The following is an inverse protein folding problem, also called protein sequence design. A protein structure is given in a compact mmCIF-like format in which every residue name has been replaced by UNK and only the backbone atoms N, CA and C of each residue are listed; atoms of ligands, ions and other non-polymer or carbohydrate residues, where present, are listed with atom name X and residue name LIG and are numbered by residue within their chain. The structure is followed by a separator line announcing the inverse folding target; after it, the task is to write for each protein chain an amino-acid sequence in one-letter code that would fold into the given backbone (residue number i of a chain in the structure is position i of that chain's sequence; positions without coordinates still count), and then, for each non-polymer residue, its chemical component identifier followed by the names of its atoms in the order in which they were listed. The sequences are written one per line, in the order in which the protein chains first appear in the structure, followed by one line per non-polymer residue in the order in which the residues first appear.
data_IF_956866973248
#
_entry.id   IF_956866973248
#
_cell.length_a   1.000
_cell.length_b   1.000
_cell.length_c   1.000
_cell.angle_alpha   90.00
_cell.angle_beta   90.00
_cell.angle_gamma   90.00
#
_symmetry.space_group_name_H-M   'P 1'
#
loop_
_entity.id
_entity.type
_entity.pdbx_description
1 polymer ?
#
# COMPACT_ATOMS: atom_id res chain seq x y z
N UNK A 1 -4.97 58.74 -15.51
CA UNK A 1 -5.99 58.55 -15.27
C UNK A 1 -5.03 59.69 -13.97
N UNK A 2 -7.02 60.17 -13.24
CA UNK A 2 -6.68 61.24 -11.97
C UNK A 2 -6.57 59.73 -10.45
N UNK A 3 -5.69 60.10 -9.60
CA UNK A 3 -5.65 59.60 -8.29
C UNK A 3 -6.86 59.81 -7.67
N UNK A 4 -7.53 58.47 -7.01
CA UNK A 4 -9.09 58.99 -6.14
C UNK A 4 -8.45 59.64 -4.32
N UNK A 5 -7.36 59.01 -4.24
CA UNK A 5 -7.01 59.88 -2.99
C UNK A 5 -5.92 61.12 -3.30
N UNK A 6 -5.30 61.08 -4.09
CA UNK A 6 -4.64 62.31 -4.24
C UNK A 6 -5.21 63.60 -5.22
N UNK A 7 -5.97 63.07 -6.09
CA UNK A 7 -6.85 63.57 -6.79
C UNK A 7 -5.53 64.74 -7.82
N UNK A 8 -4.62 63.55 -8.21
CA UNK A 8 -3.59 64.51 -8.98
C UNK A 8 -3.57 64.04 -10.20
N UNK A 9 -3.23 64.48 -11.54
CA UNK A 9 -3.27 63.63 -12.71
C UNK A 9 -1.66 62.81 -12.48
N UNK A 10 -1.87 61.29 -13.06
CA UNK A 10 -0.95 60.56 -12.45
C UNK A 10 -1.20 59.48 -13.79
N UNK A 11 -0.25 58.68 -14.47
CA UNK A 11 0.30 57.45 -15.03
C UNK A 11 -0.82 56.25 -14.53
N UNK A 12 -1.13 55.97 -15.83
CA UNK A 12 -1.94 54.59 -15.77
C UNK A 12 -1.23 52.92 -14.74
N UNK A 13 -1.55 53.26 -13.45
CA UNK A 13 -0.35 52.27 -12.63
C UNK A 13 -1.45 52.01 -11.86
N UNK A 14 -1.06 50.33 -11.41
CA UNK A 14 -1.45 49.67 -9.98
C UNK A 14 -1.35 50.33 -8.85
N UNK A 15 -0.32 51.78 -8.49
CA UNK A 15 0.11 52.49 -7.68
C UNK A 15 0.00 53.91 -8.34
N UNK A 16 -0.01 54.60 -7.33
CA UNK A 16 -0.32 55.95 -7.50
C UNK A 16 1.13 56.43 -7.50
N UNK A 17 2.13 57.20 -8.12
CA UNK A 17 3.40 57.53 -8.01
C UNK A 17 3.35 58.72 -7.47
N UNK A 18 2.63 59.77 -6.80
CA UNK A 18 2.82 60.64 -5.71
C UNK A 18 2.04 60.54 -4.54
N UNK A 19 1.29 59.61 -4.41
CA UNK A 19 0.88 59.25 -3.07
C UNK A 19 0.75 57.74 -2.58
N UNK A 20 1.74 56.73 -3.13
CA UNK A 20 1.58 55.16 -3.48
C UNK A 20 0.27 54.67 -3.11
N UNK A 21 -0.75 55.26 -2.88
CA UNK A 21 -1.60 54.63 -2.75
C UNK A 21 -2.36 53.49 -3.83
N UNK A 22 -2.76 52.37 -3.72
CA UNK A 22 -3.14 51.33 -4.95
C UNK A 22 -4.07 51.99 -5.76
N UNK A 23 -3.94 52.20 -6.83
CA UNK A 23 -5.53 52.54 -7.96
C UNK A 23 -6.37 50.84 -8.29
N UNK A 24 -7.42 51.32 -8.20
CA UNK A 24 -8.31 49.98 -8.81
C UNK A 24 -8.20 50.59 -10.20
N UNK A 25 -7.75 49.57 -11.00
CA UNK A 25 -7.96 48.93 -12.24
C UNK A 25 -9.54 48.67 -12.65
N UNK A 26 -9.98 49.08 -13.09
CA UNK A 26 -11.66 49.07 -13.37
C UNK A 26 -11.26 48.37 -14.49
N UNK A 27 -11.35 46.56 -14.32
CA UNK A 27 -11.17 45.98 -15.35
C UNK A 27 -12.40 45.55 -15.75
N UNK A 28 -12.82 46.40 -17.04
CA UNK A 28 -14.03 45.73 -17.52
C UNK A 28 -14.50 44.66 -18.59
N UNK A 29 -13.99 43.39 -18.00
CA UNK A 29 -13.99 42.22 -18.31
C UNK A 29 -15.66 41.28 -17.19
N UNK A 30 -16.35 41.18 -17.39
CA UNK A 30 -17.19 40.24 -16.40
C UNK A 30 -16.73 38.87 -16.27
N UNK A 31 -16.54 38.89 -15.31
CA UNK A 31 -15.92 37.66 -14.81
C UNK A 31 -16.39 36.53 -14.78
N UNK A 32 -16.41 35.80 -15.45
CA UNK A 32 -17.49 34.52 -15.81
C UNK A 32 -17.10 33.37 -14.49
N UNK A 33 -19.03 32.71 -14.45
CA UNK A 33 -18.83 31.96 -12.93
C UNK A 33 -17.29 31.18 -12.76
N UNK A 34 -17.49 30.36 -11.51
CA UNK A 34 -15.95 29.40 -11.19
C UNK A 34 -17.13 27.85 -11.78
N UNK A 35 -16.32 27.16 -12.16
CA UNK A 35 -16.77 26.35 -12.85
C UNK A 35 -16.95 26.10 -14.47
N UNK A 36 -17.33 27.25 -14.98
CA UNK A 36 -18.04 27.45 -16.36
C UNK A 36 -16.96 27.47 -17.53
N UNK A 37 -15.38 26.62 -17.41
CA UNK A 37 -14.55 26.64 -18.62
C UNK A 37 -14.02 28.03 -19.00
N UNK A 38 -12.99 27.53 -20.23
CA UNK A 38 -12.76 29.54 -20.80
C UNK A 38 -12.48 29.02 -22.21
N UNK A 39 -12.61 29.66 -23.12
CA UNK A 39 -11.61 29.55 -24.32
C UNK A 39 -10.44 30.34 -24.53
N UNK A 40 -9.68 29.80 -25.47
CA UNK A 40 -8.33 30.75 -25.67
C UNK A 40 -8.22 30.82 -27.19
N UNK A 41 -7.90 31.83 -28.03
CA UNK A 41 -7.40 31.39 -29.18
C UNK A 41 -5.86 31.52 -29.05
N UNK A 42 -6.28 30.21 -30.54
CA UNK A 42 -4.73 29.62 -31.07
C UNK A 42 -4.57 30.04 -32.42
N UNK A 43 -3.47 30.71 -32.95
CA UNK A 43 -3.92 31.10 -34.12
C UNK A 43 -4.90 31.64 -34.90
N UNK A 44 -5.78 30.90 -35.94
CA UNK A 44 -7.04 31.10 -36.76
C UNK A 44 -7.82 30.35 -35.82
N UNK A 45 -7.72 29.38 -35.06
CA UNK A 45 -8.19 28.93 -34.25
C UNK A 45 -8.57 28.93 -32.88
N UNK A 46 -9.96 28.21 -32.26
CA UNK A 46 -10.09 28.82 -30.90
C UNK A 46 -9.79 26.57 -29.96
N UNK A 47 -9.74 27.28 -29.16
CA UNK A 47 -9.31 25.95 -28.07
C UNK A 47 -10.27 26.54 -26.61
N UNK A 48 -11.50 25.43 -26.65
CA UNK A 48 -12.21 24.94 -25.52
C UNK A 48 -11.30 24.62 -24.65
N UNK A 49 -11.41 25.08 -23.13
CA UNK A 49 -10.35 24.23 -21.82
C UNK A 49 -12.09 24.65 -20.88
N UNK A 50 -12.26 22.76 -20.47
CA UNK A 50 -13.08 22.57 -19.57
C UNK A 50 -12.47 23.51 -17.88
N UNK A 51 -13.28 23.41 -16.79
CA UNK A 51 -13.01 23.30 -15.72
C UNK A 51 -11.97 22.19 -15.12
N UNK A 52 -10.85 22.35 -14.67
CA UNK A 52 -9.82 21.33 -14.45
C UNK A 52 -10.06 20.63 -13.09
N UNK A 53 -10.02 19.61 -12.50
CA UNK A 53 -10.22 18.84 -11.49
C UNK A 53 -8.51 18.91 -11.00
N UNK A 54 -8.65 18.22 -9.72
CA UNK A 54 -7.29 18.04 -9.04
C UNK A 54 -7.54 16.80 -8.26
N UNK A 55 -6.68 16.02 -8.25
CA UNK A 55 -6.06 14.37 -7.23
C UNK A 55 -5.26 14.22 -6.73
N UNK A 56 -4.84 13.22 -5.84
CA UNK A 56 -3.66 13.21 -5.85
C UNK A 56 -3.48 11.51 -5.90
N UNK A 57 -2.54 11.10 -5.89
CA UNK A 57 -2.23 9.78 -6.15
C UNK A 57 -1.16 9.09 -5.02
N UNK A 58 -0.60 8.32 -5.26
CA UNK A 58 0.99 7.97 -4.71
C UNK A 58 2.00 8.40 -5.74
N UNK A 59 1.89 9.03 -6.97
CA UNK A 59 2.45 9.98 -7.71
C UNK A 59 2.78 11.51 -7.16
N UNK A 60 1.66 11.74 -6.35
CA UNK A 60 1.94 12.89 -5.74
C UNK A 60 0.11 13.81 -6.37
N UNK A 61 0.70 15.10 -6.35
CA UNK A 61 -0.64 16.14 -6.60
C UNK A 61 -0.91 16.54 -8.49
N UNK A 62 -2.04 16.08 -8.56
CA UNK A 62 -2.21 16.26 -10.24
C UNK A 62 -3.31 16.60 -10.63
N UNK A 63 -3.11 17.82 -11.79
CA UNK A 63 -4.09 18.87 -11.90
C UNK A 63 -4.78 18.59 -13.84
N UNK A 64 -5.72 18.08 -14.05
CA UNK A 64 -6.18 17.56 -15.65
C UNK A 64 -6.99 18.76 -16.01
N UNK A 65 -6.56 19.46 -17.01
CA UNK A 65 -7.32 20.49 -17.73
C UNK A 65 -7.85 19.78 -19.38
N UNK A 66 -9.38 19.15 -19.43
CA UNK A 66 -9.66 18.65 -20.66
C UNK A 66 -9.36 19.70 -21.41
N UNK A 67 -9.02 19.71 -22.56
CA UNK A 67 -8.70 20.80 -23.67
C UNK A 67 -9.22 20.44 -25.17
N UNK A 68 -9.87 21.20 -25.77
CA UNK A 68 -10.37 20.58 -27.19
C UNK A 68 -10.53 21.92 -27.99
N UNK A 69 -9.06 21.56 -29.11
CA UNK A 69 -8.93 23.16 -30.32
C UNK A 69 -9.89 22.85 -31.27
N UNK A 70 -9.77 23.93 -32.75
CA UNK A 70 -9.84 23.60 -33.82
C UNK A 70 -11.32 24.34 -34.00
N UNK A 71 -11.81 24.64 -32.92
CA UNK A 71 -13.50 25.51 -33.18
C UNK A 71 -13.29 26.63 -33.93
N UNK A 72 -14.27 26.70 -34.90
CA UNK A 72 -14.27 28.33 -35.17
C UNK A 72 -14.33 29.36 -35.08
N UNK A 73 -15.10 29.22 -33.74
CA UNK A 73 -15.51 30.69 -33.24
C UNK A 73 -14.83 30.61 -31.60
N UNK A 74 -15.01 31.36 -31.03
CA UNK A 74 -15.05 31.64 -29.40
C UNK A 74 -16.21 30.97 -28.73
N UNK A 75 -17.35 31.45 -29.25
CA UNK A 75 -18.83 30.54 -28.55
C UNK A 75 -18.69 29.20 -29.10
N UNK A 76 -18.00 28.50 -29.93
CA UNK A 76 -18.14 26.53 -30.08
C UNK A 76 -17.64 26.75 -29.26
N UNK A 77 -16.40 26.95 -28.76
CA UNK A 77 -15.05 26.85 -27.75
C UNK A 77 -15.80 26.77 -26.58
N UNK A 78 -16.33 27.90 -25.99
CA UNK A 78 -17.30 28.43 -24.99
C UNK A 78 -18.65 27.17 -24.49
N UNK A 79 -19.22 26.57 -25.85
CA UNK A 79 -20.41 26.46 -25.73
C UNK A 79 -19.87 24.47 -25.26
N UNK A 80 -18.80 24.32 -25.87
CA UNK A 80 -18.15 22.74 -25.36
C UNK A 80 -17.27 22.83 -24.41
N UNK A 81 -16.46 23.98 -23.91
CA UNK A 81 -16.16 24.12 -22.41
C UNK A 81 -17.33 23.77 -21.35
N UNK A 82 -18.22 24.55 -21.35
CA UNK A 82 -19.34 24.92 -20.85
C UNK A 82 -20.20 24.00 -20.41
N UNK A 83 -20.50 22.95 -21.82
CA UNK A 83 -21.19 21.81 -21.51
C UNK A 83 -20.85 20.85 -20.93
N UNK A 84 -21.89 19.91 -20.33
CA UNK A 84 -21.70 19.16 -19.41
C UNK A 84 -21.42 17.84 -20.79
N UNK A 85 -20.31 16.43 -20.61
CA UNK A 85 -19.64 15.82 -20.47
C UNK A 85 -21.21 15.21 -21.41
N UNK A 86 -21.43 14.66 -22.56
CA UNK A 86 -22.34 13.90 -23.49
C UNK A 86 -22.14 12.90 -23.07
N UNK A 87 -23.02 12.68 -21.90
CA UNK A 87 -22.50 11.00 -21.94
C UNK A 87 -23.05 10.12 -23.05
N UNK A 88 -22.15 9.33 -23.68
CA UNK A 88 -22.07 8.78 -25.00
C UNK A 88 -23.39 7.82 -24.61
N UNK A 89 -24.32 7.15 -25.34
CA UNK A 89 -24.86 6.59 -25.45
C UNK A 89 -24.25 5.35 -25.27
N UNK A 90 -23.91 4.21 -24.34
CA UNK A 90 -23.06 3.30 -24.33
C UNK A 90 -21.84 3.68 -23.94
N UNK A 91 -22.27 4.00 -22.68
CA UNK A 91 -21.28 4.58 -21.21
C UNK A 91 -20.47 3.11 -20.77
N UNK A 92 -19.53 2.68 -20.79
CA UNK A 92 -19.19 1.19 -19.90
C UNK A 92 -19.45 0.67 -18.92
N UNK A 93 -19.92 -0.28 -18.68
CA UNK A 93 -20.48 -1.18 -17.69
C UNK A 93 -19.11 -1.33 -16.47
N UNK A 94 -19.58 -1.21 -15.11
CA UNK A 94 -18.15 -1.35 -15.05
C UNK A 94 -17.54 -2.76 -14.52
N UNK A 95 -18.34 -3.97 -15.32
CA UNK A 95 -17.64 -5.16 -15.88
C UNK A 95 -16.65 -4.90 -16.70
N UNK A 96 -17.37 -4.15 -17.82
CA UNK A 96 -15.91 -3.77 -18.86
C UNK A 96 -14.95 -3.07 -18.52
N UNK A 97 -14.73 -2.45 -17.38
CA UNK A 97 -13.70 -1.44 -16.83
C UNK A 97 -13.11 -2.45 -16.30
N UNK A 98 -13.65 -3.30 -14.96
CA UNK A 98 -12.75 -4.63 -14.74
C UNK A 98 -11.81 -5.38 -15.87
N UNK A 99 -12.52 -5.96 -16.49
CA UNK A 99 -11.85 -6.44 -17.72
C UNK A 99 -11.10 -6.10 -18.48
N UNK A 100 -10.78 -4.88 -18.48
CA UNK A 100 -9.83 -3.66 -19.19
C UNK A 100 -8.93 -3.92 -17.67
N UNK A 101 -8.88 -3.44 -16.22
CA UNK A 101 -8.28 -3.41 -15.36
C UNK A 101 -7.73 -4.68 -15.01
N UNK A 102 -7.95 -5.88 -15.31
CA UNK A 102 -8.02 -7.12 -14.93
C UNK A 102 -6.87 -7.77 -16.48
N UNK A 103 -6.77 -7.43 -17.35
CA UNK A 103 -5.80 -7.42 -18.24
C UNK A 103 -4.76 -6.38 -18.56
N UNK A 104 -4.95 -5.10 -18.19
CA UNK A 104 -3.61 -3.87 -18.03
C UNK A 104 -3.04 -4.21 -16.98
N UNK A 105 -3.44 -4.36 -16.04
CA UNK A 105 -2.99 -3.72 -14.51
C UNK A 105 -3.01 -4.64 -13.47
N UNK A 106 -4.29 -5.84 -13.61
CA UNK A 106 -3.80 -7.19 -12.58
C UNK A 106 -2.31 -7.74 -12.79
N UNK A 107 -2.29 -8.18 -14.20
CA UNK A 107 -0.88 -9.05 -14.13
C UNK A 107 0.78 -8.60 -13.53
N UNK A 108 0.58 -7.08 -13.41
CA UNK A 108 1.55 -6.31 -13.04
C UNK A 108 1.88 -6.44 -11.43
N UNK A 109 0.65 -6.60 -10.85
CA UNK A 109 1.09 -6.77 -9.14
C UNK A 109 1.33 -8.70 -8.84
N UNK A 110 1.95 -8.44 -7.54
CA UNK A 110 2.45 -9.54 -6.75
C UNK A 110 1.05 -11.11 -6.85
N UNK A 111 1.34 -12.24 -6.73
CA UNK A 111 0.04 -13.17 -7.38
C UNK A 111 -0.82 -13.09 -5.90
N UNK A 112 -0.30 -12.60 -4.67
CA UNK A 112 -1.26 -12.60 -3.59
C UNK A 112 -2.53 -11.18 -3.33
N UNK A 113 -1.66 -10.19 -3.97
CA UNK A 113 -2.12 -8.90 -4.52
C UNK A 113 -3.45 -9.07 -5.81
N UNK A 114 -2.94 -9.74 -6.75
CA UNK A 114 -4.25 -10.42 -7.76
C UNK A 114 -4.99 -11.18 -6.91
N UNK A 115 -5.04 -12.74 -6.46
CA UNK A 115 -5.97 -13.08 -5.35
C UNK A 115 -6.75 -12.00 -4.43
N UNK A 116 -6.18 -11.13 -3.91
CA UNK A 116 -6.87 -10.26 -2.85
C UNK A 116 -7.90 -9.46 -3.71
N UNK A 117 -7.49 -8.75 -4.94
CA UNK A 117 -8.67 -8.01 -6.44
C UNK A 117 -9.62 -8.92 -6.63
N UNK A 118 -9.60 -10.05 -6.68
CA UNK A 118 -10.22 -10.96 -7.44
C UNK A 118 -11.18 -11.15 -6.24
N UNK A 119 -10.69 -11.30 -5.23
CA UNK A 119 -11.74 -11.44 -4.03
C UNK A 119 -12.57 -10.25 -3.94
N UNK A 120 -11.65 -9.00 -3.56
CA UNK A 120 -12.40 -7.90 -3.96
C UNK A 120 -13.63 -7.62 -4.46
N UNK A 121 -13.10 -8.14 -6.53
CA UNK A 121 -13.87 -7.64 -7.20
C UNK A 121 -15.16 -8.65 -7.31
N UNK A 122 -15.53 -9.40 -6.48
CA UNK A 122 -16.47 -10.49 -6.05
C UNK A 122 -17.74 -9.70 -5.11
N UNK A 123 -16.82 -8.74 -4.26
CA UNK A 123 -18.21 -7.91 -3.05
C UNK A 123 -18.54 -6.96 -4.28
N UNK A 124 -18.24 -6.44 -5.55
CA UNK A 124 -19.08 -5.89 -6.54
C UNK A 124 -20.36 -6.64 -7.67
N UNK A 125 -20.18 -7.69 -7.49
CA UNK A 125 -21.26 -8.31 -8.12
C UNK A 125 -22.37 -7.54 -8.61
N UNK A 126 -23.29 -7.01 -7.09
CA UNK A 126 -24.00 -6.48 -7.87
C UNK A 126 -24.06 -5.34 -8.66
N UNK A 127 -23.34 -4.75 -8.81
CA UNK A 127 -22.84 -3.59 -9.44
C UNK A 127 -22.78 -3.44 -10.98
N UNK A 128 -21.95 -4.62 -10.86
CA UNK A 128 -21.09 -5.25 -12.20
C UNK A 128 -21.83 -4.84 -13.53
N UNK A 129 -23.05 -5.50 -13.78
CA UNK A 129 -23.82 -5.00 -14.96
C UNK A 129 -24.20 -3.14 -14.92
N UNK A 130 -23.95 -2.64 -14.01
CA UNK A 130 -24.24 -1.00 -14.32
C UNK A 130 -23.55 -0.11 -14.89
N UNK A 131 -23.91 0.71 -15.77
CA UNK A 131 -23.23 1.57 -16.41
C UNK A 131 -22.44 2.54 -15.34
N UNK A 132 -20.88 2.66 -15.09
CA UNK A 132 -20.47 3.81 -14.52
C UNK A 132 -20.78 5.56 -13.87
N UNK A 133 -21.55 5.46 -14.86
CA UNK A 133 -21.88 7.25 -14.82
C UNK A 133 -22.94 6.80 -14.07
N UNK A 134 -24.37 5.97 -14.55
CA UNK A 134 -24.99 5.49 -13.44
C UNK A 134 -24.97 5.24 -11.59
N UNK A 135 -23.92 4.95 -11.01
CA UNK A 135 -23.57 4.58 -9.53
C UNK A 135 -23.61 6.13 -9.48
N UNK A 136 -23.98 5.62 -8.11
CA UNK A 136 -24.29 6.93 -6.83
C UNK A 136 -22.92 6.85 -5.83
N UNK A 137 -22.59 8.04 -5.19
CA UNK A 137 -21.81 7.82 -3.83
C UNK A 137 -22.34 6.89 -2.45
N UNK A 138 -23.61 7.33 -2.38
CA UNK A 138 -24.81 6.60 -1.92
C UNK A 138 -24.32 4.58 -2.06
N UNK A 139 -25.03 4.41 -3.00
CA UNK A 139 -24.82 2.69 -3.55
C UNK A 139 -23.46 2.33 -3.12
N UNK A 140 -22.31 3.08 -3.53
CA UNK A 140 -21.14 2.38 -3.74
C UNK A 140 -20.68 2.35 -1.75
N UNK A 141 -21.13 3.36 -1.54
CA UNK A 141 -20.69 3.29 0.49
C UNK A 141 -21.83 1.77 1.13
N UNK A 142 -22.97 1.90 0.50
CA UNK A 142 -23.89 0.96 0.59
C UNK A 142 -23.56 -0.53 0.88
N UNK A 143 -22.97 -0.53 -0.06
CA UNK A 143 -22.22 -1.57 -0.69
C UNK A 143 -20.75 -2.37 -0.01
N UNK A 144 -20.16 -1.21 0.13
CA UNK A 144 -18.75 -1.13 0.73
C UNK A 144 -19.30 -1.60 2.94
N UNK A 145 -20.06 -0.81 3.06
CA UNK A 145 -20.77 -1.12 4.54
C UNK A 145 -21.05 -2.76 5.13
N UNK A 146 -22.00 -3.18 3.39
CA UNK A 146 -22.75 -4.22 3.72
C UNK A 146 -21.97 -5.72 3.53
N UNK A 147 -20.83 -4.86 2.41
CA UNK A 147 -20.16 -6.54 1.69
C UNK A 147 -18.62 -6.18 2.42
N UNK A 148 -18.26 -5.41 2.53
CA UNK A 148 -16.78 -5.00 3.65
C UNK A 148 -16.72 -5.08 5.01
N UNK A 149 -17.01 -5.96 5.55
CA UNK A 149 -16.70 -5.60 7.32
C UNK A 149 -15.44 -5.52 7.73
N UNK A 150 -14.77 -5.42 7.03
CA UNK A 150 -13.07 -5.14 7.82
C UNK A 150 -12.44 -3.99 6.69
N UNK A 151 -11.53 -3.32 7.08
CA UNK A 151 -10.84 -2.33 6.71
C UNK A 151 -10.23 -2.62 5.46
N UNK A 152 -9.59 -4.08 5.42
CA UNK A 152 -8.79 -4.37 4.14
C UNK A 152 -9.24 -4.85 3.13
N UNK A 153 -10.85 -5.39 3.74
CA UNK A 153 -11.37 -5.77 1.88
C UNK A 153 -11.99 -4.45 1.87
N UNK A 154 -12.72 -3.73 2.17
CA UNK A 154 -13.24 -2.30 2.17
C UNK A 154 -12.11 -1.39 1.40
N UNK A 155 -10.74 -1.32 1.47
CA UNK A 155 -9.62 -0.33 0.79
C UNK A 155 -9.72 -1.34 -0.31
N UNK A 156 -9.36 -2.50 -0.17
CA UNK A 156 -8.89 -2.92 -1.52
C UNK A 156 -10.25 -3.31 -2.60
N UNK A 157 -11.38 -2.99 -2.44
CA UNK A 157 -12.44 -2.89 -2.60
C UNK A 157 -12.88 -1.45 -3.79
N UNK A 158 -12.38 -0.53 -2.59
CA UNK A 158 -12.13 1.24 -3.06
C UNK A 158 -11.28 1.07 -4.23
N UNK A 159 -10.32 0.54 -3.66
CA UNK A 159 -8.75 0.62 -4.93
C UNK A 159 -9.22 0.25 -6.25
N UNK A 160 -9.82 -0.72 -6.24
CA UNK A 160 -10.41 -1.18 -7.71
C UNK A 160 -11.16 0.41 -8.67
N UNK A 161 -12.38 -0.10 -7.68
CA UNK A 161 -13.14 1.15 -7.99
C UNK A 161 -12.75 2.79 -8.65
N UNK A 162 -11.72 2.77 -7.71
CA UNK A 162 -10.65 4.40 -7.80
C UNK A 162 -9.87 3.82 -9.31
N UNK A 163 -9.20 2.93 -9.75
CA UNK A 163 -8.51 3.02 -10.53
C UNK A 163 -9.62 2.48 -12.04
N UNK A 164 -10.64 1.74 -11.80
CA UNK A 164 -12.00 1.73 -12.72
C UNK A 164 -12.31 3.34 -12.92
N UNK A 165 -12.96 4.33 -11.87
CA UNK A 165 -13.14 5.74 -12.52
C UNK A 165 -11.96 6.33 -12.42
N UNK A 166 -11.21 5.88 -12.61
CA UNK A 166 -9.33 7.15 -12.99
C UNK A 166 -9.68 6.41 -14.41
N UNK A 167 -10.16 5.13 -15.24
CA UNK A 167 -9.92 5.28 -16.37
C UNK A 167 -10.91 5.73 -17.20
N UNK A 168 -12.61 5.78 -16.76
CA UNK A 168 -13.66 6.09 -16.85
C UNK A 168 -12.99 7.44 -17.33
N UNK A 169 -12.44 8.59 -16.40
CA UNK A 169 -12.14 9.74 -16.10
C UNK A 169 -11.15 10.18 -17.74
N UNK A 170 -10.05 9.53 -17.84
CA UNK A 170 -9.09 9.38 -18.94
C UNK A 170 -9.73 9.78 -20.12
N UNK A 171 -10.66 8.22 -20.19
CA UNK A 171 -11.67 8.05 -21.47
C UNK A 171 -12.79 9.54 -21.59
N UNK A 172 -12.82 9.97 -20.72
CA UNK A 172 -13.73 11.51 -20.95
C UNK A 172 -15.29 10.56 -20.54
N UNK A 173 -15.51 10.08 -19.98
CA UNK A 173 -16.59 9.16 -19.84
C UNK A 173 -17.47 10.08 -18.59
N UNK A 174 -16.87 10.06 -17.52
CA UNK A 174 -17.39 10.72 -16.49
C UNK A 174 -16.19 11.76 -16.25
N UNK A 175 -16.76 12.87 -15.25
CA UNK A 175 -15.93 14.21 -14.40
C UNK A 175 -15.34 14.03 -13.50
N UNK A 176 -15.54 12.94 -12.40
CA UNK A 176 -15.08 12.53 -10.99
C UNK A 176 -15.22 11.28 -11.06
N UNK A 177 -13.80 10.87 -9.55
CA UNK A 177 -13.69 9.98 -9.55
C UNK A 177 -14.63 9.93 -7.95
N UNK A 178 -15.64 9.70 -7.70
CA UNK A 178 -16.66 9.39 -6.82
C UNK A 178 -16.08 8.14 -5.83
N UNK A 179 -15.14 7.41 -6.07
CA UNK A 179 -14.31 6.33 -5.54
C UNK A 179 -13.57 6.83 -4.53
N UNK A 180 -13.18 7.92 -4.66
CA UNK A 180 -12.19 8.56 -3.66
C UNK A 180 -13.01 9.29 -2.60
N UNK A 181 -14.05 9.47 -2.44
CA UNK A 181 -14.85 9.98 -1.77
C UNK A 181 -15.39 8.49 -0.30
N UNK A 182 -15.58 7.47 -0.72
CA UNK A 182 -15.89 6.35 -0.15
C UNK A 182 -15.04 6.03 1.17
N UNK A 183 -15.69 6.29 2.24
CA UNK A 183 -15.11 6.15 3.11
C UNK A 183 -14.96 4.83 4.68
N UNK A 184 -13.89 4.37 4.47
CA UNK A 184 -13.83 2.92 4.89
C UNK A 184 -14.05 2.64 6.61
N UNK A 185 -13.95 1.39 6.58
CA UNK A 185 -14.32 1.23 8.23
C UNK A 185 -13.65 1.35 8.87
N UNK A 186 -13.21 1.78 10.20
CA UNK A 186 -12.38 2.25 11.20
C UNK A 186 -11.12 0.33 11.19
N UNK A 187 -9.83 0.56 10.95
CA UNK A 187 -9.04 -0.41 11.07
C UNK A 187 -8.88 -0.79 12.70
N UNK A 188 -9.26 -1.72 12.81
CA UNK A 188 -9.05 -2.62 13.88
C UNK A 188 -7.21 -3.41 14.15
N UNK A 189 -6.81 -2.50 14.90
CA UNK A 189 -5.52 -2.54 15.10
C UNK A 189 -5.15 -3.80 16.19
N UNK A 190 -5.42 -4.79 15.65
CA UNK A 190 -4.69 -6.39 16.42
C UNK A 190 -3.29 -6.57 16.22
N UNK A 191 -2.48 -5.62 17.63
CA UNK A 191 -1.34 -5.99 17.38
C UNK A 191 -1.16 -7.45 17.94
N UNK A 192 -0.06 -8.24 17.33
CA UNK A 192 0.66 -9.04 17.57
C UNK A 192 1.31 -9.35 19.03
N UNK A 193 0.77 -9.71 19.78
CA UNK A 193 1.39 -9.98 21.09
C UNK A 193 3.02 -10.58 20.87
N UNK A 194 4.10 -10.35 21.33
CA UNK A 194 5.10 -11.55 21.53
C UNK A 194 4.82 -12.61 22.38
N UNK A 195 5.89 -13.20 22.39
CA UNK A 195 5.65 -14.77 23.30
C UNK A 195 6.36 -13.74 24.13
N UNK A 196 5.81 -14.27 25.76
CA UNK A 196 6.49 -13.66 27.13
C UNK A 196 7.28 -14.86 27.41
N UNK A 197 8.39 -14.52 28.50
CA UNK A 197 9.79 -15.74 28.71
C UNK A 197 8.79 -17.20 28.81
N UNK A 198 8.35 -17.19 29.69
CA UNK A 198 7.07 -18.27 30.21
C UNK A 198 6.56 -19.34 29.21
N UNK A 199 6.32 -18.75 28.22
CA UNK A 199 5.89 -18.65 26.82
C UNK A 199 7.13 -19.84 26.60
N UNK A 200 7.86 -19.04 26.61
CA UNK A 200 9.30 -19.59 25.14
C UNK A 200 9.90 -20.84 25.89
N UNK A 201 9.45 -20.41 27.40
CA UNK A 201 10.77 -21.87 28.44
C UNK A 201 9.32 -22.64 27.93
N UNK A 202 7.85 -22.76 27.96
CA UNK A 202 7.07 -23.88 27.49
C UNK A 202 7.13 -24.67 26.19
N UNK A 203 7.59 -23.81 25.06
CA UNK A 203 7.78 -24.30 24.07
C UNK A 203 9.54 -24.84 23.72
N UNK A 204 10.11 -24.58 24.78
CA UNK A 204 11.44 -25.37 24.60
C UNK A 204 11.48 -26.31 25.55
N UNK A 205 10.61 -26.76 26.76
CA UNK A 205 9.98 -28.05 27.36
C UNK A 205 9.87 -29.25 26.16
N UNK A 206 8.87 -28.91 25.41
CA UNK A 206 7.74 -30.13 24.59
C UNK A 206 9.40 -29.84 23.09
N UNK A 207 10.12 -29.08 23.46
CA UNK A 207 11.28 -29.50 22.08
C UNK A 207 12.17 -30.76 23.15
N UNK A 208 12.23 -29.97 24.43
CA UNK A 208 13.23 -31.18 24.93
C UNK A 208 12.54 -32.73 25.19
N UNK A 209 10.79 -32.77 24.98
CA UNK A 209 10.01 -33.92 24.73
C UNK A 209 10.13 -34.08 23.29
N UNK A 210 10.61 -33.85 22.25
CA UNK A 210 11.14 -34.21 21.15
C UNK A 210 9.56 -33.98 20.24
N UNK A 211 8.78 -33.02 20.52
CA UNK A 211 7.74 -32.41 20.06
C UNK A 211 8.09 -32.22 18.55
N UNK A 212 7.34 -32.64 17.26
CA UNK A 212 7.89 -33.10 15.92
C UNK A 212 7.95 -31.38 15.53
N UNK A 213 7.03 -30.58 15.79
CA UNK A 213 6.60 -29.01 15.30
C UNK A 213 7.46 -27.78 15.55
N UNK A 214 7.81 -27.92 17.18
CA UNK A 214 7.90 -26.83 17.77
C UNK A 214 9.44 -26.73 17.03
N UNK A 215 10.30 -27.11 16.46
CA UNK A 215 11.80 -26.80 16.39
C UNK A 215 11.36 -25.63 15.08
N UNK A 216 10.29 -25.64 14.57
CA UNK A 216 9.86 -24.52 13.47
C UNK A 216 9.34 -23.60 14.04
N UNK A 217 8.94 -23.06 15.08
CA UNK A 217 8.13 -22.05 16.30
C UNK A 217 9.28 -21.43 16.81
N UNK A 218 10.20 -22.14 17.09
CA UNK A 218 11.39 -21.79 17.84
C UNK A 218 12.25 -21.06 17.13
N UNK A 219 12.64 -21.65 15.57
CA UNK A 219 13.58 -21.00 14.84
C UNK A 219 12.43 -19.70 14.14
N UNK A 220 11.23 -19.57 14.24
CA UNK A 220 10.98 -17.97 13.92
C UNK A 220 11.03 -17.34 15.03
N UNK A 221 10.92 -17.20 16.54
CA UNK A 221 11.16 -16.76 17.63
C UNK A 221 12.21 -16.12 17.80
N UNK A 222 13.28 -17.17 17.27
CA UNK A 222 15.03 -16.62 17.53
C UNK A 222 15.36 -16.16 16.56
N UNK A 223 14.70 -15.41 14.69
CA UNK A 223 15.58 -15.61 13.67
C UNK A 223 14.28 -14.35 13.01
N UNK A 224 13.62 -13.69 13.73
CA UNK A 224 12.11 -13.51 12.96
C UNK A 224 11.64 -14.15 11.68
N UNK A 225 11.95 -14.92 11.24
CA UNK A 225 11.55 -15.65 10.06
C UNK A 225 10.03 -15.77 9.91
N UNK A 226 9.68 -15.28 8.80
CA UNK A 226 8.35 -15.21 8.63
C UNK A 226 7.85 -17.19 7.60
N UNK A 227 6.46 -17.39 8.12
CA UNK A 227 6.03 -18.58 7.60
C UNK A 227 5.91 -18.83 6.31
N UNK A 228 5.65 -17.85 5.56
CA UNK A 228 5.91 -17.88 3.57
C UNK A 228 7.49 -18.21 3.71
N UNK A 229 8.42 -17.20 4.09
CA UNK A 229 10.07 -17.52 3.88
C UNK A 229 10.45 -18.47 4.47
N UNK A 230 10.13 -19.32 5.75
CA UNK A 230 10.31 -20.82 6.26
C UNK A 230 9.95 -21.92 5.31
N UNK A 231 8.61 -21.69 5.16
CA UNK A 231 8.01 -22.79 3.41
C UNK A 231 8.37 -22.70 2.30
N UNK A 232 9.18 -21.98 1.68
CA UNK A 232 9.87 -21.76 0.79
C UNK A 232 11.28 -22.03 1.10
N UNK A 233 12.00 -21.95 1.94
CA UNK A 233 13.38 -22.32 2.43
C UNK A 233 13.61 -24.09 2.50
N UNK A 234 15.42 -23.51 1.25
CA UNK A 234 15.70 -25.51 1.26
C UNK A 234 16.67 -25.45 2.08
N UNK A 235 16.89 -26.74 2.33
CA UNK A 235 18.12 -27.05 3.07
C UNK A 235 19.61 -26.28 3.10
N UNK A 236 19.49 -26.42 1.14
CA UNK A 236 20.84 -25.72 0.82
C UNK A 236 20.94 -24.47 1.28
N UNK A 237 20.07 -23.71 1.69
CA UNK A 237 19.95 -22.18 2.11
C UNK A 237 20.65 -22.23 3.55
N UNK A 238 20.70 -23.41 4.29
CA UNK A 238 21.07 -22.79 5.38
C UNK A 238 22.73 -23.23 5.37
N UNK A 239 23.37 -22.64 5.96
CA UNK A 239 25.08 -22.68 6.11
C UNK A 239 25.13 -22.68 7.94
N UNK A 240 25.50 -24.32 8.07
CA UNK A 240 25.48 -24.46 9.85
C UNK A 240 26.56 -24.21 10.27
N UNK A 241 27.95 -23.78 9.74
CA UNK A 241 29.18 -22.91 9.95
C UNK A 241 29.42 -21.70 10.47
N UNK A 242 28.40 -21.32 9.03
CA UNK A 242 28.18 -19.43 9.53
C UNK A 242 26.61 -19.40 10.21
N UNK A 243 25.96 -20.25 10.74
CA UNK A 243 24.84 -20.09 11.56
C UNK A 243 23.84 -19.24 10.70
N UNK A 244 23.98 -18.86 9.41
CA UNK A 244 23.41 -18.03 8.22
C UNK A 244 22.45 -19.06 7.79
N UNK A 245 21.18 -18.75 7.27
CA UNK A 245 19.98 -18.73 6.27
C UNK A 245 20.01 -18.11 4.95
N UNK A 246 20.44 -18.41 3.68
CA UNK A 246 20.69 -17.22 2.60
C UNK A 246 19.46 -17.77 1.50
N UNK A 247 19.12 -16.90 0.94
CA UNK A 247 18.02 -16.93 0.03
C UNK A 247 16.30 -17.26 0.30
N UNK A 248 16.03 -16.81 1.43
CA UNK A 248 14.70 -17.35 2.01
C UNK A 248 13.57 -16.24 1.86
N UNK A 249 14.04 -15.23 1.42
CA UNK A 249 13.32 -13.90 1.47
C UNK A 249 12.37 -14.24 0.13
N UNK A 250 10.92 -14.24 0.43
CA UNK A 250 9.93 -14.18 -0.29
C UNK A 250 9.19 -13.00 -1.27
N UNK A 251 9.60 -11.96 -0.62
CA UNK A 251 8.85 -10.22 -1.00
C UNK A 251 9.83 -9.61 -2.21
N UNK A 252 10.83 -9.44 -1.43
CA UNK A 252 12.15 -8.61 -2.47
C UNK A 252 13.05 -9.11 -2.99
N UNK A 253 13.45 -8.34 -4.32
CA UNK A 253 15.20 -8.91 -4.55
C UNK A 253 16.39 -8.76 -3.21
N UNK A 254 15.90 -7.83 -2.53
CA UNK A 254 17.02 -7.89 -1.16
C UNK A 254 16.64 -8.53 -0.06
N UNK A 255 15.15 -8.86 0.11
CA UNK A 255 15.23 -10.12 1.00
C UNK A 255 15.92 -11.64 0.66
N UNK A 256 15.63 -11.67 -0.75
CA UNK A 256 16.06 -12.98 -1.14
C UNK A 256 17.52 -12.76 -0.82
N UNK A 257 18.40 -11.73 -1.01
CA UNK A 257 19.92 -12.04 -0.55
C UNK A 257 20.35 -11.65 0.58
N UNK A 258 19.29 -11.39 1.65
CA UNK A 258 20.17 -11.09 2.89
C UNK A 258 20.05 -12.14 3.59
N UNK A 259 21.19 -12.40 4.45
CA UNK A 259 21.12 -13.82 5.17
C UNK A 259 20.08 -13.32 6.49
N UNK A 260 19.98 -14.58 7.33
CA UNK A 260 19.20 -14.55 8.32
C UNK A 260 20.14 -15.35 9.51
N UNK A 261 20.43 -14.88 10.52
CA UNK A 261 21.90 -15.17 11.58
C UNK A 261 20.93 -16.09 12.39
N UNK A 262 21.50 -16.87 12.57
CA UNK A 262 20.33 -17.78 14.39
C UNK A 262 21.62 -17.94 14.95
N UNK A 263 21.26 -18.02 16.59
CA UNK A 263 22.27 -17.77 17.84
C UNK A 263 22.30 -19.10 17.89
N UNK A 264 23.84 -19.44 18.86
CA UNK A 264 24.16 -21.05 19.16
C UNK A 264 22.88 -21.38 19.75
N UNK A 265 22.13 -21.08 20.35
CA UNK A 265 21.24 -21.85 21.31
C UNK A 265 20.34 -22.75 20.46
N UNK A 266 20.07 -21.86 19.12
CA UNK A 266 19.22 -22.62 18.41
C UNK A 266 20.20 -23.95 16.84
N UNK A 267 21.22 -24.12 16.84
CA UNK A 267 22.20 -25.35 16.77
C UNK A 267 21.73 -26.34 16.23
N UNK A 268 21.31 -26.75 17.80
CA UNK A 268 20.66 -27.91 17.95
C UNK A 268 19.39 -28.21 17.25
N UNK A 269 18.10 -27.24 17.58
CA UNK A 269 17.33 -27.50 16.55
C UNK A 269 17.07 -27.05 15.14
N UNK A 270 18.34 -26.20 14.47
CA UNK A 270 18.77 -26.15 12.98
C UNK A 270 18.97 -27.18 12.88
N UNK A 271 19.79 -28.27 13.78
CA UNK A 271 20.72 -29.99 13.15
C UNK A 271 19.23 -30.86 13.17
N UNK A 272 18.18 -30.99 14.00
CA UNK A 272 17.05 -31.36 14.19
C UNK A 272 15.95 -31.29 12.65
N UNK A 273 16.47 -29.67 12.23
CA UNK A 273 15.19 -29.67 11.52
C UNK A 273 15.95 -30.18 9.86
N UNK A 274 17.37 -29.84 9.81
CA UNK A 274 17.99 -30.58 8.72
C UNK A 274 17.74 -31.76 8.83
N UNK A 275 17.98 -33.15 9.79
CA UNK A 275 18.13 -34.29 9.74
C UNK A 275 16.55 -34.68 9.31
N UNK A 276 15.62 -33.94 9.21
CA UNK A 276 14.13 -34.53 8.46
C UNK A 276 14.08 -34.58 7.22
N UNK A 277 13.65 -35.76 6.22
CA UNK A 277 13.75 -35.95 5.23
C UNK A 277 13.45 -34.75 4.18
N UNK A 278 13.77 -35.18 2.62
CA UNK A 278 13.33 -34.08 1.60
C UNK A 278 14.34 -32.56 1.84
N UNK A 279 14.09 -31.67 0.78
CA UNK A 279 15.02 -30.68 0.42
C UNK A 279 14.81 -29.21 0.99
N UNK A 280 13.60 -29.11 1.50
CA UNK A 280 13.03 -28.15 2.14
C UNK A 280 13.24 -28.30 3.74
N UNK A 281 13.51 -27.25 4.49
CA UNK A 281 13.33 -26.99 5.88
C UNK A 281 12.40 -27.87 6.53
N UNK A 282 10.88 -27.84 5.69
CA UNK A 282 9.57 -28.18 6.11
C UNK A 282 8.76 -28.61 4.93
N UNK A 283 8.29 -29.78 4.65
CA UNK A 283 7.35 -30.29 3.33
C UNK A 283 5.85 -30.42 3.49
N UNK A 284 5.51 -29.44 3.71
CA UNK A 284 3.68 -29.23 4.41
C UNK A 284 3.63 -27.59 4.05
N UNK A 285 2.06 -27.85 3.37
CA UNK A 285 1.50 -26.51 2.41
C UNK A 285 1.29 -25.56 3.51
N UNK A 286 0.45 -24.47 3.37
CA UNK A 286 0.58 -23.00 3.68
C UNK A 286 -0.48 -23.38 4.88
N UNK A 287 -1.86 -24.16 4.65
CA UNK A 287 -3.14 -24.04 5.68
C UNK A 287 -2.36 -25.52 6.28
N UNK A 288 -1.73 -26.41 6.13
CA UNK A 288 -1.43 -27.34 7.48
C UNK A 288 -0.18 -26.84 8.36
N UNK A 289 0.35 -25.82 7.69
CA UNK A 289 1.46 -24.81 8.65
C UNK A 289 0.86 -24.37 9.60
N UNK A 290 -0.40 -23.62 9.17
CA UNK A 290 -1.39 -23.52 10.51
C UNK A 290 -1.84 -23.91 11.20
N UNK A 291 -2.45 -24.94 10.74
CA UNK A 291 -3.22 -26.53 11.76
C UNK A 291 -2.06 -26.53 12.78
N UNK A 292 -0.92 -27.14 12.14
CA UNK A 292 -0.14 -27.80 13.24
C UNK A 292 0.48 -26.65 14.10
N UNK A 293 0.73 -24.96 13.56
CA UNK A 293 1.02 -24.20 14.52
C UNK A 293 0.23 -24.10 15.91
N UNK A 294 -0.97 -23.98 15.48
CA UNK A 294 -1.72 -23.91 16.82
C UNK A 294 -2.17 -25.13 17.26
N UNK A 295 -1.85 -26.46 16.72
CA UNK A 295 -1.93 -27.91 17.45
C UNK A 295 -0.32 -27.47 18.39
N UNK A 296 0.55 -27.57 18.14
CA UNK A 296 1.78 -27.21 18.55
C UNK A 296 1.56 -25.90 19.90
N UNK A 297 0.81 -24.81 19.72
CA UNK A 297 1.23 -24.33 20.27
C UNK A 297 0.05 -24.16 21.90
N UNK A 298 -1.02 -25.05 21.52
CA UNK A 298 -2.25 -26.00 22.37
C UNK A 298 -1.36 -27.08 23.30
N UNK A 299 -0.70 -27.61 22.79
CA UNK A 299 0.40 -29.00 23.25
C UNK A 299 1.22 -28.52 24.15
N UNK A 300 2.14 -27.25 23.70
CA UNK A 300 2.57 -26.40 24.44
C UNK A 300 2.10 -25.82 26.13
N UNK A 301 0.73 -25.59 26.14
CA UNK A 301 -0.02 -24.88 26.93
C UNK A 301 0.59 -23.48 26.86
N UNK A 302 0.62 -23.26 25.25
CA UNK A 302 0.74 -21.62 25.28
C UNK A 302 -0.68 -21.05 24.54
N UNK A 303 -0.96 -19.66 24.85
CA UNK A 303 -1.97 -18.76 24.67
C UNK A 303 -2.20 -19.11 22.64
N UNK A 304 -3.09 -19.22 21.88
CA UNK A 304 -3.16 -18.66 20.88
C UNK A 304 -2.62 -17.51 20.49
N UNK A 305 -1.82 -17.22 19.40
CA UNK A 305 -1.05 -16.69 18.57
C UNK A 305 -0.86 -16.95 17.43
N UNK A 306 -0.59 -15.72 16.45
CA UNK A 306 -0.57 -15.80 15.42
C UNK A 306 0.27 -16.15 15.12
N UNK A 307 0.89 -16.76 14.15
CA UNK A 307 2.58 -16.54 13.72
C UNK A 307 3.63 -15.51 13.56
N UNK A 308 2.87 -14.31 13.39
CA UNK A 308 3.16 -13.19 13.47
C UNK A 308 4.21 -12.27 14.78
N UNK A 309 3.54 -13.25 15.53
CA UNK A 309 3.92 -13.18 17.00
C UNK A 309 5.20 -13.67 16.96
N UNK A 310 5.76 -14.48 16.37
CA UNK A 310 7.24 -14.69 16.71
C UNK A 310 7.60 -14.03 16.31
N UNK A 311 7.92 -13.54 15.02
CA UNK A 311 8.89 -12.07 14.50
C UNK A 311 8.50 -11.10 15.44
N UNK A 312 7.70 -10.60 16.42
CA UNK A 312 7.44 -9.42 17.45
C UNK A 312 8.16 -10.12 18.30
N UNK A 313 8.18 -11.23 19.03
CA UNK A 313 8.95 -11.52 20.10
C UNK A 313 10.53 -11.17 19.84
N UNK A 314 11.00 -11.89 18.34
CA UNK A 314 12.27 -11.60 18.41
C UNK A 314 12.77 -10.08 17.84
N UNK A 315 11.84 -9.30 17.89
CA UNK A 315 12.01 -7.88 17.77
C UNK A 315 12.22 -7.08 19.12
N UNK A 316 11.14 -7.50 19.83
CA UNK A 316 11.08 -7.27 21.38
C UNK A 316 12.58 -7.63 22.24
N UNK A 317 12.51 -8.61 22.06
CA UNK A 317 14.28 -9.65 23.01
C UNK A 317 15.63 -8.89 22.30
N UNK A 318 15.03 -9.03 21.09
CA UNK A 318 16.59 -8.14 20.27
C UNK A 318 16.71 -6.42 21.00
N UNK A 319 15.50 -5.63 21.31
CA UNK A 319 15.58 -4.33 21.57
C UNK A 319 15.92 -4.62 23.48
N UNK A 320 15.36 -5.42 24.25
CA UNK A 320 15.88 -5.44 25.53
C UNK A 320 16.99 -5.85 25.94
N UNK A 321 17.55 -6.58 24.81
CA UNK A 321 18.95 -7.15 24.73
C UNK A 321 19.90 -5.88 24.51
N UNK A 322 19.24 -4.57 24.21
CA UNK A 322 20.31 -3.62 23.82
C UNK A 322 20.25 -3.15 22.05
N UNK A 323 20.18 -4.21 21.52
CA UNK A 323 20.36 -3.98 20.11
C UNK A 323 19.78 -2.57 19.72
N UNK A 324 20.37 -1.46 18.97
CA UNK A 324 19.73 -0.61 18.25
C UNK A 324 18.13 -1.15 17.78
N UNK A 325 17.52 -0.22 17.63
CA UNK A 325 16.36 -0.18 16.98
C UNK A 325 16.24 -0.51 15.36
N UNK A 326 17.28 0.22 15.15
CA UNK A 326 17.65 0.52 13.53
C UNK A 326 18.56 -0.91 12.80
N UNK A 327 19.34 -1.26 13.96
CA UNK A 327 19.99 -2.98 13.88
C UNK A 327 18.86 -4.08 13.82
N UNK A 328 17.81 -4.19 14.28
CA UNK A 328 16.97 -4.83 14.51
C UNK A 328 15.83 -5.03 13.03
N UNK A 329 15.79 -3.54 12.89
CA UNK A 329 14.81 -3.43 11.54
C UNK A 329 15.15 -3.75 10.56
N UNK A 330 16.94 -4.16 10.40
CA UNK A 330 17.74 -4.30 9.31
C UNK A 330 17.83 -5.77 9.31
N UNK A 331 17.99 -6.64 11.15
CA UNK A 331 17.88 -7.83 11.12
C UNK A 331 16.19 -8.72 10.82
N UNK A 332 15.15 -7.77 11.11
CA UNK A 332 13.48 -7.96 10.29
C UNK A 332 14.01 -7.82 9.32
N UNK A 333 14.57 -7.04 8.12
CA UNK A 333 14.48 -6.99 6.89
C UNK A 333 13.84 -6.10 6.18
N UNK A 334 13.21 -5.02 6.70
CA UNK A 334 12.25 -4.09 7.00
C UNK A 334 12.31 -2.76 5.50
N UNK A 335 11.41 -3.30 4.60
CA UNK A 335 12.25 -2.04 3.86
C UNK A 335 11.27 -0.98 4.02
N UNK A 336 11.69 -0.43 4.98
CA UNK A 336 11.13 0.89 5.30
C UNK A 336 12.17 2.50 4.32
N UNK A 337 12.37 2.90 3.55
CA UNK A 337 13.14 3.37 2.51
C UNK A 337 13.83 4.80 3.81
N UNK A 338 13.04 5.26 4.76
CA UNK A 338 13.13 6.48 6.26
C UNK A 338 14.58 5.77 6.46
N UNK A 339 14.90 4.33 6.95
CA UNK A 339 15.91 4.16 7.64
C UNK A 339 17.05 3.73 6.36
N UNK A 340 17.23 3.38 5.73
CA UNK A 340 17.72 2.63 4.60
C UNK A 340 19.03 3.77 4.48
N UNK A 341 19.21 5.23 4.37
CA UNK A 341 19.81 6.13 4.15
C UNK A 341 20.48 6.23 5.30
N UNK A 342 20.60 6.00 6.72
CA UNK A 342 21.74 6.20 7.92
C UNK A 342 22.43 4.98 7.93
N UNK A 343 22.05 3.60 8.09
CA UNK A 343 22.54 2.31 8.28
C UNK A 343 22.41 1.54 7.30
N UNK A 344 23.85 1.88 6.13
CA UNK A 344 23.69 1.12 4.55
C UNK A 344 24.13 -0.04 4.76
N UNK A 345 24.89 -0.72 5.80
CA UNK A 345 25.94 -1.86 5.47
C UNK A 345 25.45 -2.79 7.36
N UNK A 346 24.59 -3.30 7.79
CA UNK A 346 24.93 -4.33 8.87
C UNK A 346 25.93 -5.81 8.34
N UNK A 347 27.24 -5.85 8.57
CA UNK A 347 28.00 -6.88 8.68
C UNK A 347 27.23 -8.14 8.84
N UNK A 348 28.12 -9.11 8.15
CA UNK A 348 27.65 -10.44 9.10
C UNK A 348 27.77 -10.58 9.99
N UNK A 349 29.09 -10.20 10.82
CA UNK A 349 29.73 -10.26 11.43
C UNK A 349 28.56 -9.20 12.81
N UNK A 350 28.36 -8.26 12.44
CA UNK A 350 27.14 -7.49 13.96
C UNK A 350 25.74 -8.18 13.86
N UNK A 351 25.12 -9.06 12.82
CA UNK A 351 24.62 -9.78 12.90
C UNK A 351 24.80 -11.18 13.58
N UNK A 352 26.14 -11.52 13.64
CA UNK A 352 26.20 -12.38 14.63
C UNK A 352 26.30 -12.09 16.08
N UNK A 353 26.97 -11.18 16.07
CA UNK A 353 27.29 -10.68 17.70
C UNK A 353 25.95 -10.04 18.08
N UNK A 354 24.82 -9.76 17.42
CA UNK A 354 23.61 -9.65 18.05
C UNK A 354 22.97 -10.57 18.16
N UNK A 355 22.75 -11.86 17.58
CA UNK A 355 22.29 -13.05 17.74
C UNK A 355 23.04 -13.90 19.04
N UNK A 356 24.03 -13.83 19.45
CA UNK A 356 24.86 -14.11 20.56
C UNK A 356 24.06 -13.61 21.75
N UNK A 357 23.75 -12.67 22.05
CA UNK A 357 22.73 -12.14 22.57
C UNK A 357 21.62 -13.08 23.21
N UNK A 358 21.11 -13.89 22.76
CA UNK A 358 19.58 -14.46 22.71
C UNK A 358 19.87 -15.72 23.54
N UNK A 359 19.19 -16.23 24.63
CA UNK A 359 19.08 -17.14 25.26
C UNK A 359 17.76 -18.09 25.58
N UNK A 360 17.29 -19.05 26.18
CA UNK A 360 16.39 -19.58 26.34
C UNK A 360 15.61 -18.84 27.57
N UNK A 361 15.00 -17.55 27.49
CA UNK A 361 14.33 -17.10 28.72
C UNK A 361 14.33 -17.62 29.85
#
# INVERSE_FOLDING_TARGET
MICRYCHQSVVDAPFCCLCGKRQEILRTGKKRGNGQGTALKRGKTWTGIRPGYRFIDDEGYHRIRPTKGGFATKKEALEWASSSVEIRDGSPKLIELWEQYKTSELPKLSANRQSAYKTARKKLEPLMGREIHTLTLSELQDLINEKCPTFYTARDVKTILKAMYKRAMVDSIIQKNIADFIVLPKMEEHEATPFTPEELTKLWNIYDEKDYFVPYILLMCYTGMMPAELLACKKENVDTEKQEIVGCGAKTKTRKKSAIVYPDLLAPVVASIMATDGDKLIHINKDLFYEEYYACLERAGVEKKVPYSCRHTYATEAVKLGVHPAVVQKMLRHSTQKVQERYTHLSSEEAHEAAKLFSRG
#
